data_IF_186906795961
#
_entry.id   IF_186906795961
#
_cell.length_a   1.000
_cell.length_b   1.000
_cell.length_c   1.000
_cell.angle_alpha   90.00
_cell.angle_beta   90.00
_cell.angle_gamma   90.00
#
_symmetry.space_group_name_H-M   'P 1'
#
loop_
_entity.id
_entity.type
_entity.pdbx_description
1 polymer ?
#
# COMPACT_ATOMS: atom_id res chain seq x y z
N UNK A 1 -18.52 15.29 -21.84
CA UNK A 1 -17.50 14.90 -20.78
C UNK A 1 -17.47 13.70 -19.95
N UNK A 2 -17.40 12.49 -20.09
CA UNK A 2 -17.63 11.10 -19.66
C UNK A 2 -16.62 11.55 -17.98
N UNK A 3 -17.15 11.72 -17.16
CA UNK A 3 -16.21 11.69 -16.09
C UNK A 3 -16.26 10.27 -15.81
N UNK A 4 -15.49 9.72 -15.91
CA UNK A 4 -14.56 8.16 -15.79
C UNK A 4 -14.81 7.91 -14.29
N UNK A 5 -15.45 7.53 -13.46
CA UNK A 5 -15.29 7.03 -11.99
C UNK A 5 -14.15 7.05 -11.77
N UNK A 6 -13.17 7.71 -10.84
CA UNK A 6 -11.61 7.19 -10.45
C UNK A 6 -11.98 5.95 -9.75
N UNK A 7 -11.33 5.01 -10.43
CA UNK A 7 -11.14 3.53 -9.53
C UNK A 7 -10.65 3.32 -8.66
N UNK A 8 -11.35 3.75 -7.34
CA UNK A 8 -10.51 3.18 -6.35
C UNK A 8 -10.60 2.34 -5.70
N UNK A 9 -9.38 1.92 -5.12
CA UNK A 9 -9.40 0.68 -4.72
C UNK A 9 -8.68 0.57 -3.02
N UNK A 10 -8.68 -0.37 -2.28
CA UNK A 10 -8.62 -0.16 -0.83
C UNK A 10 -7.04 -0.83 -0.65
N UNK A 11 -6.15 -0.10 -0.11
CA UNK A 11 -4.62 -0.97 0.24
C UNK A 11 -4.75 -2.03 1.27
N UNK A 12 -4.62 -2.94 0.94
CA UNK A 12 -4.39 -4.23 1.75
C UNK A 12 -3.38 -3.96 3.51
N UNK A 13 -2.85 -2.65 3.21
CA UNK A 13 -1.18 -2.39 4.78
C UNK A 13 -2.01 -1.26 4.94
N UNK A 14 -2.56 -0.57 4.63
CA UNK A 14 -2.89 0.39 5.69
C UNK A 14 -4.24 0.67 5.72
N UNK A 15 -5.47 -0.39 5.15
CA UNK A 15 -6.79 0.02 5.25
C UNK A 15 -7.77 1.24 3.93
N UNK A 16 -6.62 2.18 3.50
CA UNK A 16 -7.56 3.50 2.82
C UNK A 16 -7.59 3.05 1.85
N UNK A 17 -8.71 3.96 1.14
CA UNK A 17 -8.62 3.87 -0.48
C UNK A 17 -8.36 4.78 -0.94
N UNK A 18 -7.53 4.36 -2.18
CA UNK A 18 -6.89 5.36 -3.17
C UNK A 18 -7.03 5.04 -4.62
N UNK A 19 -6.91 6.51 -5.76
CA UNK A 19 -7.11 5.94 -6.65
C UNK A 19 -6.25 4.97 -7.47
N UNK A 20 -6.55 3.96 -8.71
CA UNK A 20 -5.76 2.98 -9.14
C UNK A 20 -4.51 3.18 -9.41
N UNK A 21 -4.37 4.88 -10.13
CA UNK A 21 -2.87 5.73 -9.99
C UNK A 21 -1.59 5.01 -8.96
N UNK A 22 -2.77 4.93 -7.78
CA UNK A 22 -1.78 4.71 -6.74
C UNK A 22 -1.22 3.38 -6.43
N UNK A 23 -2.16 1.92 -7.08
CA UNK A 23 -1.52 1.02 -7.26
C UNK A 23 -0.51 0.16 -8.39
N UNK A 24 0.20 1.61 -9.27
CA UNK A 24 0.24 1.41 -10.31
C UNK A 24 2.07 1.99 -10.31
N UNK A 25 2.89 0.78 -10.05
CA UNK A 25 4.19 1.39 -9.77
C UNK A 25 5.04 0.03 -10.22
N UNK A 26 6.53 0.23 -10.31
CA UNK A 26 7.70 -0.63 -10.93
C UNK A 26 7.44 -1.39 -11.93
N UNK A 27 7.08 -0.96 -13.01
CA UNK A 27 6.42 -1.66 -13.93
C UNK A 27 5.68 -2.65 -13.61
N UNK A 28 4.50 -2.74 -12.56
CA UNK A 28 3.52 -3.55 -12.29
C UNK A 28 2.13 -2.50 -12.30
N UNK A 29 1.29 -2.89 -12.74
CA UNK A 29 -0.28 -2.37 -12.54
C UNK A 29 -0.88 -2.93 -11.68
N UNK A 30 -2.10 -2.63 -10.85
CA UNK A 30 -2.82 -3.64 -10.01
C UNK A 30 -2.76 -3.83 -8.80
N UNK A 31 -1.25 -3.34 -8.12
CA UNK A 31 -0.63 -4.03 -6.94
C UNK A 31 -1.63 -4.25 -5.69
N UNK A 32 -1.22 -4.91 -4.99
CA UNK A 32 -2.34 -4.82 -3.73
C UNK A 32 -2.33 -3.71 -2.79
N UNK A 33 -1.62 -3.02 -3.05
CA UNK A 33 -0.83 -2.10 -1.70
C UNK A 33 -0.68 -0.57 -2.73
N UNK A 34 -0.97 0.53 -2.06
CA UNK A 34 -0.27 2.00 -2.32
C UNK A 34 0.85 1.80 -2.79
N UNK A 35 1.77 2.64 -3.14
CA UNK A 35 2.66 3.14 -3.83
C UNK A 35 3.32 3.71 -2.76
N UNK A 36 2.81 4.12 -1.62
CA UNK A 36 3.44 4.71 -0.24
C UNK A 36 3.89 3.77 0.64
N UNK A 37 2.97 3.00 0.85
CA UNK A 37 3.28 1.45 1.92
C UNK A 37 4.33 0.82 1.06
N UNK A 38 4.26 0.42 0.07
CA UNK A 38 5.58 -0.05 -1.11
C UNK A 38 7.23 0.48 -0.60
N UNK A 39 7.09 2.25 -0.84
CA UNK A 39 8.01 2.93 -0.46
C UNK A 39 8.47 2.86 1.11
N UNK A 40 7.36 2.97 2.37
CA UNK A 40 7.88 2.37 3.52
C UNK A 40 8.13 0.94 3.92
N UNK A 41 7.24 0.11 3.25
CA UNK A 41 8.24 -1.50 3.41
C UNK A 41 9.49 -1.46 2.79
N UNK A 42 9.61 -0.51 1.79
CA UNK A 42 10.86 -0.69 1.30
C UNK A 42 12.05 -0.49 2.48
N UNK A 43 11.34 0.52 2.55
CA UNK A 43 12.45 1.29 3.90
C UNK A 43 12.74 0.44 4.74
N UNK A 44 11.77 -0.18 5.55
CA UNK A 44 12.16 -0.98 6.72
C UNK A 44 12.78 -2.18 6.37
N UNK A 45 12.63 -3.12 4.86
CA UNK A 45 13.16 -3.81 4.35
C UNK A 45 14.49 -3.52 4.15
N UNK A 46 15.08 -2.25 4.05
CA UNK A 46 16.37 -1.80 4.00
C UNK A 46 17.14 -1.84 5.30
N UNK A 47 16.69 -1.63 6.66
CA UNK A 47 16.71 -1.33 7.94
C UNK A 47 17.28 -2.34 8.36
N UNK A 48 16.21 -3.55 8.30
CA UNK A 48 16.61 -4.39 8.86
C UNK A 48 15.92 -6.34 8.08
N UNK A 49 16.20 -5.93 6.79
CA UNK A 49 15.05 -7.14 5.67
C UNK A 49 14.18 -7.12 6.18
N UNK A 50 13.60 -9.11 6.04
CA UNK A 50 12.41 -9.21 5.53
C UNK A 50 11.77 -9.25 7.34
N UNK A 51 12.65 -9.12 8.51
CA UNK A 51 11.53 -8.89 9.48
C UNK A 51 10.89 -7.52 9.92
N UNK A 52 11.85 -6.32 9.69
CA UNK A 52 11.43 -5.14 9.47
C UNK A 52 10.58 -4.87 8.65
N UNK A 53 10.17 -4.96 7.38
CA UNK A 53 9.03 -5.21 6.34
C UNK A 53 7.94 -6.34 7.06
N UNK A 54 7.86 -7.02 7.53
CA UNK A 54 6.51 -7.81 8.27
C UNK A 54 6.41 -7.04 9.66
N UNK A 55 6.68 -6.23 10.22
CA UNK A 55 6.91 -5.65 11.28
C UNK A 55 5.88 -4.20 11.01
N UNK A 56 6.26 -3.79 9.98
CA UNK A 56 5.83 -2.58 9.14
C UNK A 56 4.40 -2.42 8.68
N UNK A 57 4.36 -4.26 8.22
CA UNK A 57 2.87 -4.58 7.35
C UNK A 57 2.18 -5.19 8.84
N UNK A 58 2.29 -5.74 9.78
CA UNK A 58 1.63 -5.79 11.10
C UNK A 58 1.17 -4.71 11.96
N UNK A 59 2.18 -3.89 11.99
CA UNK A 59 1.39 -2.67 12.49
C UNK A 59 0.88 -1.24 12.15
N UNK A 60 1.02 -1.14 10.57
CA UNK A 60 -0.09 -0.99 9.92
C UNK A 60 -1.58 -1.51 9.81
N UNK A 61 -1.34 -2.69 9.87
CA UNK A 61 -2.77 -3.62 9.88
C UNK A 61 -3.51 -3.51 11.15
N UNK A 62 -2.47 -3.79 11.90
CA UNK A 62 -3.49 -3.85 13.65
C UNK A 62 -3.78 -2.37 13.92
N UNK A 63 -3.34 -0.97 13.09
CA UNK A 63 -3.76 0.33 13.31
C UNK A 63 -5.39 0.15 12.59
N UNK A 64 -5.18 -0.51 11.78
CA UNK A 64 -6.42 -0.26 10.99
C UNK A 64 -7.60 -1.23 10.86
N UNK A 65 -7.01 -2.28 11.69
CA UNK A 65 -8.17 -3.68 11.43
C UNK A 65 -8.85 -3.21 13.19
N UNK A 66 -8.22 -1.64 13.61
CA UNK A 66 -8.94 -2.06 15.09
C UNK A 66 -9.70 -0.55 14.92
N UNK A 67 -10.10 0.05 13.99
CA UNK A 67 -10.61 0.70 13.33
C UNK A 67 -11.81 0.35 12.81
#
# INVERSE_FOLDING_TARGET
MIEMPELKKACSICGREYPHSEFTYGNRENRSYCKQCNREEKAAYRRGGVEEASKYRDKKRLTWKKA
#
